data_IF_254884682062
#
_entry.id   IF_254884682062
#
_cell.length_a   1.000
_cell.length_b   1.000
_cell.length_c   1.000
_cell.angle_alpha   90.00
_cell.angle_beta   90.00
_cell.angle_gamma   90.00
#
_symmetry.space_group_name_H-M   'P 1'
#
loop_
_entity.id
_entity.type
_entity.pdbx_description
1 polymer ?
#
# COMPACT_ATOMS: atom_id res chain seq x y z
N UNK A 1 4.50 -74.90 13.38
CA UNK A 1 4.87 -74.59 15.14
C UNK A 1 6.19 -74.03 15.26
N UNK A 2 6.46 -72.84 15.59
CA UNK A 2 5.67 -72.08 16.48
C UNK A 2 6.95 -70.79 16.69
N UNK A 3 6.15 -69.62 16.53
CA UNK A 3 7.44 -68.29 16.68
C UNK A 3 6.59 -67.47 16.70
N UNK A 4 5.78 -66.86 17.65
CA UNK A 4 4.88 -65.64 18.31
C UNK A 4 6.28 -64.73 18.42
N UNK A 5 5.97 -63.50 17.62
CA UNK A 5 6.71 -62.37 17.77
C UNK A 5 5.32 -61.15 18.27
N UNK A 6 5.64 -60.44 19.72
CA UNK A 6 4.80 -59.60 20.32
C UNK A 6 5.30 -58.38 19.81
N UNK A 7 4.21 -57.28 18.96
CA UNK A 7 4.60 -55.85 18.80
C UNK A 7 3.57 -55.14 19.55
N UNK A 8 4.15 -54.88 20.71
CA UNK A 8 3.57 -53.93 21.39
C UNK A 8 4.30 -52.50 20.71
N UNK A 9 3.31 -51.90 20.32
CA UNK A 9 2.95 -50.26 19.95
C UNK A 9 1.73 -49.35 20.28
N UNK A 10 2.11 -48.78 21.44
CA UNK A 10 1.71 -47.51 22.60
C UNK A 10 0.58 -47.06 21.30
N UNK A 11 -0.84 -46.91 21.99
CA UNK A 11 -1.62 -46.16 21.62
C UNK A 11 -1.59 -44.60 21.62
N UNK A 12 -1.54 -43.93 20.48
CA UNK A 12 -1.92 -42.46 21.16
C UNK A 12 -2.76 -41.58 21.05
N UNK A 13 -3.25 -41.13 21.70
CA UNK A 13 -4.34 -40.50 22.45
C UNK A 13 -4.74 -39.47 20.85
N UNK A 14 -5.63 -39.90 20.54
CA UNK A 14 -6.79 -38.94 19.52
C UNK A 14 -6.32 -37.40 20.19
N UNK A 15 -6.36 -36.81 20.38
CA UNK A 15 -6.89 -35.12 21.15
C UNK A 15 -7.51 -34.50 19.69
N UNK A 16 -8.56 -34.95 19.12
CA UNK A 16 -9.29 -34.39 17.89
C UNK A 16 -10.16 -33.35 18.98
N UNK A 17 -9.01 -32.26 18.80
CA UNK A 17 -9.86 -31.28 18.37
C UNK A 17 -10.94 -30.91 16.74
N UNK A 18 -12.66 -30.66 17.57
CA UNK A 18 -13.42 -31.09 16.26
C UNK A 18 -12.90 -29.76 15.19
N UNK A 19 -13.52 -29.91 14.20
CA UNK A 19 -13.25 -29.59 12.89
C UNK A 19 -13.22 -28.03 12.67
N UNK A 20 -14.72 -27.93 13.64
CA UNK A 20 -15.33 -26.59 14.08
C UNK A 20 -14.09 -25.62 14.79
N UNK A 21 -13.35 -26.42 15.97
CA UNK A 21 -12.84 -25.57 16.58
C UNK A 21 -11.42 -24.87 16.40
N UNK A 22 -11.08 -26.26 15.19
CA UNK A 22 -9.68 -25.57 13.89
C UNK A 22 -10.54 -24.45 12.56
N UNK A 23 -11.77 -24.46 12.69
CA UNK A 23 -12.58 -23.64 11.40
C UNK A 23 -12.74 -22.01 12.60
N UNK A 24 -12.88 -22.56 13.75
CA UNK A 24 -13.16 -21.08 14.60
C UNK A 24 -11.62 -20.53 14.96
N UNK A 25 -10.78 -21.26 14.83
CA UNK A 25 -9.21 -20.53 15.44
C UNK A 25 -8.96 -20.12 14.08
N UNK A 26 -9.14 -20.40 12.85
CA UNK A 26 -8.80 -19.53 11.48
C UNK A 26 -9.83 -18.39 11.29
N UNK A 27 -10.78 -18.05 11.92
CA UNK A 27 -11.53 -17.36 11.82
C UNK A 27 -10.35 -15.57 13.06
N UNK A 28 -9.34 -16.24 13.10
CA UNK A 28 -8.24 -15.22 13.14
C UNK A 28 -8.67 -13.62 12.30
N UNK A 29 -8.89 -13.15 13.97
CA UNK A 29 -9.58 -11.29 13.13
C UNK A 29 -8.46 -11.21 11.72
N UNK A 30 -9.18 -10.76 10.63
CA UNK A 30 -8.45 -10.93 9.89
C UNK A 30 -7.68 -9.16 9.83
N UNK A 31 -6.85 -9.03 9.93
CA UNK A 31 -5.76 -7.67 9.95
C UNK A 31 -6.32 -6.66 9.48
N UNK A 32 -7.36 -5.53 10.14
CA UNK A 32 -7.61 -4.54 8.92
C UNK A 32 -6.23 -4.13 8.26
N UNK A 33 -6.50 -3.96 6.83
CA UNK A 33 -5.68 -3.65 5.64
C UNK A 33 -5.95 -3.04 5.32
N UNK A 34 -5.36 -1.38 6.03
CA UNK A 34 -5.19 -0.02 4.96
C UNK A 34 -4.64 -0.09 3.86
N UNK A 35 -4.99 0.31 2.13
CA UNK A 35 -3.98 0.12 1.38
C UNK A 35 -4.40 1.49 0.57
N UNK A 36 -3.00 1.95 0.74
CA UNK A 36 -3.14 3.25 0.12
C UNK A 36 -2.22 3.37 -1.24
N UNK A 37 -3.06 4.12 -2.12
CA UNK A 37 -2.67 4.14 -3.52
C UNK A 37 -1.75 5.68 -3.39
N UNK A 38 -0.19 5.51 -3.88
CA UNK A 38 0.58 6.62 -4.14
C UNK A 38 0.22 6.51 -5.71
N UNK A 39 -0.07 7.61 -6.49
CA UNK A 39 0.30 7.94 -7.81
C UNK A 39 0.79 9.48 -8.26
N UNK A 40 0.85 9.43 -9.70
CA UNK A 40 1.59 10.94 -10.18
C UNK A 40 2.67 10.51 -11.36
N UNK A 41 3.12 11.39 -11.73
CA UNK A 41 4.00 11.57 -13.34
C UNK A 41 5.21 10.60 -12.78
N UNK A 42 5.52 10.28 -13.87
CA UNK A 42 7.04 9.51 -13.97
C UNK A 42 8.07 10.25 -13.53
N UNK A 43 8.64 10.09 -12.51
CA UNK A 43 9.63 10.97 -11.51
C UNK A 43 9.37 11.86 -10.40
N UNK A 44 8.28 11.71 -10.07
CA UNK A 44 7.53 12.79 -8.88
C UNK A 44 7.96 12.24 -7.97
N UNK A 45 8.79 11.62 -7.98
CA UNK A 45 8.88 10.95 -6.39
C UNK A 45 8.87 10.02 -5.57
N UNK A 46 7.33 8.96 -6.51
CA UNK A 46 6.49 8.42 -5.68
C UNK A 46 7.46 7.45 -4.64
N UNK A 47 8.47 6.14 -5.29
CA UNK A 47 9.32 5.41 -4.89
C UNK A 47 9.81 5.79 -3.61
N UNK A 48 10.42 7.55 -3.69
CA UNK A 48 10.89 7.81 -2.67
C UNK A 48 10.34 7.71 -1.35
N UNK A 49 8.98 8.58 -1.39
CA UNK A 49 8.06 9.18 -0.90
C UNK A 49 6.79 7.36 -0.23
N UNK A 50 6.96 6.78 -1.03
CA UNK A 50 6.30 5.00 -0.25
C UNK A 50 7.73 4.47 0.65
N UNK A 51 9.00 4.49 0.55
CA UNK A 51 9.48 4.24 0.75
C UNK A 51 10.31 4.86 2.57
N UNK A 52 9.62 5.83 2.23
CA UNK A 52 10.06 6.86 3.18
C UNK A 52 8.67 6.54 4.24
N UNK A 53 6.96 6.49 4.18
CA UNK A 53 6.75 6.32 4.60
C UNK A 53 6.43 4.59 4.94
N UNK A 54 7.12 3.67 4.72
CA UNK A 54 7.51 2.45 4.94
C UNK A 54 8.21 2.19 5.99
N UNK A 55 9.64 3.09 6.07
CA UNK A 55 10.41 3.06 7.20
C UNK A 55 9.81 3.80 8.50
N UNK A 56 8.72 4.98 8.39
CA UNK A 56 8.24 6.20 9.21
C UNK A 56 6.79 5.26 10.12
N UNK A 57 6.23 4.50 9.30
CA UNK A 57 4.82 3.80 10.07
C UNK A 57 5.30 2.31 10.37
N UNK A 58 4.44 1.38 11.23
CA UNK A 58 4.27 0.37 12.00
C UNK A 58 3.89 -0.29 11.06
N UNK A 59 4.21 -1.50 10.66
CA UNK A 59 3.79 -2.45 9.69
C UNK A 59 3.23 -2.38 8.50
N UNK A 60 4.12 -2.14 7.80
CA UNK A 60 4.29 -1.21 6.17
C UNK A 60 4.81 -2.20 5.40
N UNK A 61 3.98 -2.67 4.24
CA UNK A 61 4.86 -3.20 2.95
C UNK A 61 4.38 -2.55 1.57
N UNK A 62 5.30 -2.52 0.36
CA UNK A 62 4.40 -1.86 -0.93
C UNK A 62 4.43 -3.01 -1.97
N UNK A 63 3.90 -2.62 -2.36
CA UNK A 63 3.67 -3.09 -3.83
C UNK A 63 3.76 -2.05 -5.11
N UNK A 64 4.32 -2.33 -5.59
CA UNK A 64 4.66 -1.60 -7.12
C UNK A 64 3.72 -1.76 -8.39
N UNK A 65 3.67 -1.08 -9.12
CA UNK A 65 2.88 -1.23 -10.70
C UNK A 65 3.53 -1.61 -11.21
N UNK A 66 5.05 -1.25 -11.21
CA UNK A 66 5.87 -1.33 -11.98
C UNK A 66 6.58 -3.25 -12.37
N UNK A 67 6.22 -4.08 -11.27
CA UNK A 67 6.56 -5.67 -10.88
C UNK A 67 5.22 -6.12 -11.75
N UNK A 68 4.41 -5.21 -12.56
CA UNK A 68 3.10 -5.89 -13.43
C UNK A 68 3.47 -5.38 -14.98
N UNK A 69 4.73 -5.52 -15.24
CA UNK A 69 4.98 -4.63 -17.00
C UNK A 69 4.77 -6.05 -17.47
N UNK A 70 4.25 -5.72 -18.64
CA UNK A 70 4.27 -6.60 -19.81
C UNK A 70 5.62 -6.62 -20.14
N UNK A 71 5.82 -8.71 -20.68
CA UNK A 71 7.01 -8.65 -21.74
C UNK A 71 7.01 -7.72 -22.73
N UNK A 72 8.52 -7.26 -22.94
CA UNK A 72 8.67 -6.22 -23.79
C UNK A 72 8.24 -6.42 -25.57
N UNK A 73 8.19 -7.81 -25.82
CA UNK A 73 7.63 -8.23 -27.10
C UNK A 73 6.15 -7.84 -27.07
N UNK A 74 5.57 -7.60 -26.00
CA UNK A 74 3.81 -7.43 -26.03
C UNK A 74 3.70 -6.23 -25.97
N UNK A 75 4.58 -5.03 -25.61
CA UNK A 75 4.37 -3.77 -25.07
C UNK A 75 3.75 -2.68 -26.60
N UNK A 76 3.23 -1.83 -26.55
CA UNK A 76 2.63 -1.16 -27.74
C UNK A 76 3.73 -0.14 -28.01
N UNK A 77 3.52 0.76 -29.20
CA UNK A 77 4.50 1.67 -29.73
C UNK A 77 3.49 2.93 -29.41
N UNK A 78 4.52 4.01 -29.26
CA UNK A 78 3.71 5.62 -29.28
C UNK A 78 4.83 6.02 -30.13
N UNK A 79 4.54 6.94 -31.17
CA UNK A 79 6.01 8.12 -31.64
C UNK A 79 6.85 6.80 -32.58
N UNK A 80 6.21 5.71 -32.70
CA UNK A 80 7.48 4.51 -32.86
C UNK A 80 7.94 3.87 -32.11
N UNK A 81 7.97 4.71 -30.82
CA UNK A 81 8.78 3.84 -29.50
C UNK A 81 8.32 3.16 -29.26
N UNK A 82 8.72 2.29 -28.18
CA UNK A 82 7.76 1.31 -27.50
C UNK A 82 7.11 1.52 -26.09
N UNK A 83 6.09 1.70 -25.49
CA UNK A 83 5.36 2.60 -24.95
C UNK A 83 5.30 2.00 -23.15
N UNK A 84 6.02 1.66 -22.47
CA UNK A 84 6.30 1.53 -20.93
C UNK A 84 5.17 2.49 -20.68
N UNK A 85 4.74 3.13 -20.50
CA UNK A 85 4.21 4.58 -19.96
C UNK A 85 2.71 4.69 -20.36
N UNK A 86 1.90 3.43 -20.55
CA UNK A 86 0.53 2.97 -20.86
C UNK A 86 -0.45 1.86 -20.27
N UNK A 87 -1.63 2.04 -20.02
CA UNK A 87 -2.51 0.77 -19.32
C UNK A 87 -1.83 -0.55 -20.01
N UNK A 88 -1.77 -0.16 -21.68
CA UNK A 88 -1.56 -1.79 -21.69
C UNK A 88 -0.18 -2.36 -21.65
N UNK A 89 0.73 -1.30 -21.12
CA UNK A 89 2.14 -2.20 -21.20
C UNK A 89 1.89 -2.60 -19.46
N UNK A 90 1.05 -2.53 -18.67
CA UNK A 90 0.60 -3.23 -17.13
C UNK A 90 -0.48 -4.52 -17.53
N UNK A 91 -0.11 -5.55 -16.79
CA UNK A 91 -0.68 -6.68 -16.59
C UNK A 91 -2.00 -6.39 -15.13
N UNK A 92 -3.07 -5.30 -15.66
CA UNK A 92 -3.77 -4.86 -14.84
C UNK A 92 -4.78 -6.00 -14.12
N UNK A 93 -5.08 -7.12 -14.56
CA UNK A 93 -5.47 -8.43 -14.08
C UNK A 93 -4.91 -8.69 -13.17
N UNK A 94 -3.41 -9.02 -13.41
CA UNK A 94 -2.64 -9.57 -12.24
C UNK A 94 -2.45 -8.86 -11.31
N UNK A 95 -2.34 -7.37 -11.68
CA UNK A 95 -2.21 -6.57 -10.40
C UNK A 95 -3.61 -5.93 -9.66
N UNK A 96 -4.64 -6.28 -10.44
CA UNK A 96 -6.18 -6.61 -9.85
C UNK A 96 -5.72 -7.71 -8.66
N UNK A 97 -5.89 -9.14 -8.94
CA UNK A 97 -5.42 -10.19 -8.78
C UNK A 97 -4.58 -10.15 -7.04
N UNK A 98 -3.76 -9.35 -7.12
CA UNK A 98 -2.35 -9.10 -6.08
C UNK A 98 -3.21 -7.66 -5.03
N UNK A 99 -4.19 -6.66 -5.27
CA UNK A 99 -4.89 -5.90 -4.98
C UNK A 99 -5.67 -6.85 -3.92
N UNK A 100 -6.68 -7.55 -4.59
CA UNK A 100 -7.86 -8.36 -3.81
C UNK A 100 -7.08 -9.66 -2.68
N UNK A 101 -6.32 -10.33 -3.19
CA UNK A 101 -5.02 -10.84 -2.21
C UNK A 101 -4.90 -9.91 -1.15
N UNK A 102 -4.13 -8.99 -1.08
CA UNK A 102 -4.08 -8.13 -0.19
C UNK A 102 -5.09 -7.89 0.59
N UNK A 103 -6.57 -7.07 0.05
CA UNK A 103 -7.40 -7.47 0.82
C UNK A 103 -7.92 -8.52 2.06
N UNK A 104 -7.74 -9.97 1.08
CA UNK A 104 -8.39 -10.99 1.84
C UNK A 104 -7.44 -11.40 2.94
N UNK A 105 -5.81 -11.04 2.71
CA UNK A 105 -5.32 -11.74 3.48
C UNK A 105 -4.55 -10.62 4.10
N UNK A 106 -4.27 -9.56 4.22
CA UNK A 106 -3.55 -8.38 4.98
C UNK A 106 -1.90 -8.38 4.53
N UNK A 107 -1.82 -8.88 3.29
CA UNK A 107 -0.32 -9.07 3.06
C UNK A 107 0.43 -9.69 1.68
N UNK A 108 0.88 -8.99 1.11
CA UNK A 108 1.41 -9.15 -0.27
C UNK A 108 1.23 -10.90 -0.66
N UNK A 109 1.03 -10.95 -1.99
CA UNK A 109 0.76 -12.23 -2.32
C UNK A 109 2.01 -13.23 -2.32
N UNK A 110 2.53 -14.43 -1.50
CA UNK A 110 3.88 -15.03 -1.62
C UNK A 110 4.77 -15.47 -2.31
N UNK A 111 4.31 -15.46 -3.87
CA UNK A 111 5.22 -15.27 -5.05
C UNK A 111 5.56 -14.35 -6.00
N UNK A 112 5.12 -12.93 -4.99
CA UNK A 112 5.45 -11.42 -6.06
C UNK A 112 6.79 -11.63 -5.38
N UNK A 113 8.23 -11.16 -6.54
CA UNK A 113 8.97 -10.61 -6.25
C UNK A 113 8.98 -9.40 -6.93
N UNK A 114 9.28 -8.49 -6.27
CA UNK A 114 9.71 -7.10 -6.40
C UNK A 114 10.91 -6.80 -7.16
N UNK A 115 10.64 -6.30 -8.52
CA UNK A 115 11.98 -5.41 -9.30
C UNK A 115 12.26 -4.37 -8.68
N UNK A 116 11.26 -3.33 -8.61
CA UNK A 116 11.30 -2.14 -8.04
C UNK A 116 12.13 -1.77 -6.91
N UNK A 117 12.26 -3.04 -6.23
CA UNK A 117 13.26 -2.98 -5.26
C UNK A 117 15.03 -2.73 -5.52
N UNK A 118 14.78 -3.46 -6.53
CA UNK A 118 16.11 -3.72 -7.38
C UNK A 118 17.08 -2.30 -8.16
N UNK A 119 15.94 -1.24 -7.83
CA UNK A 119 16.47 0.07 -8.57
C UNK A 119 16.79 1.23 -8.19
N UNK A 120 18.02 1.92 -8.18
CA UNK A 120 18.66 2.40 -7.09
C UNK A 120 17.73 3.78 -6.88
N UNK A 121 17.63 4.28 -5.95
CA UNK A 121 16.84 5.56 -5.46
C UNK A 121 18.05 6.57 -5.35
N UNK A 122 18.00 7.53 -6.26
CA UNK A 122 19.05 8.56 -6.01
C UNK A 122 19.01 9.41 -4.52
N UNK A 123 20.03 10.07 -4.24
CA UNK A 123 19.65 10.87 -2.53
C UNK A 123 18.72 11.60 -2.43
N UNK A 124 17.80 11.32 -1.67
CA UNK A 124 16.67 11.80 -0.99
C UNK A 124 17.47 12.55 0.36
N UNK A 125 17.57 14.19 0.52
CA UNK A 125 18.07 14.74 1.48
C UNK A 125 16.55 15.46 2.40
N UNK A 126 16.20 14.56 2.87
CA UNK A 126 15.01 14.68 3.97
C UNK A 126 15.85 15.60 5.01
N UNK A 127 15.81 16.45 5.62
CA UNK A 127 17.01 16.43 7.06
C UNK A 127 16.18 16.04 8.03
N UNK A 128 17.54 15.86 9.06
CA UNK A 128 17.05 14.83 10.20
C UNK A 128 16.34 15.12 10.93
N UNK A 129 16.02 16.54 11.23
CA UNK A 129 15.24 17.34 11.85
C UNK A 129 13.70 17.10 11.81
N UNK A 130 13.34 17.17 10.06
CA UNK A 130 12.26 16.69 9.57
C UNK A 130 12.23 15.21 9.73
N UNK A 131 12.62 14.22 9.97
CA UNK A 131 12.64 13.01 9.58
C UNK A 131 11.94 12.44 11.05
N UNK A 132 12.84 13.47 12.20
CA UNK A 132 12.97 13.25 13.62
C UNK A 132 11.41 13.80 13.89
N UNK A 133 10.76 14.66 13.82
CA UNK A 133 9.81 15.37 13.54
C UNK A 133 8.74 14.73 12.95
N UNK A 134 8.71 13.52 12.01
CA UNK A 134 7.52 13.34 11.24
C UNK A 134 7.51 11.88 12.02
N UNK A 135 8.64 11.39 12.39
CA UNK A 135 8.83 9.82 13.34
C UNK A 135 7.70 10.17 14.72
N UNK A 136 8.05 11.45 15.27
CA UNK A 136 7.24 11.68 16.34
C UNK A 136 5.91 11.65 16.07
N UNK A 137 5.35 12.01 14.30
CA UNK A 137 3.92 12.46 14.49
C UNK A 137 3.42 10.94 14.37
N UNK A 138 3.66 10.02 14.03
CA UNK A 138 3.41 8.57 13.58
C UNK A 138 3.51 7.86 14.78
N UNK A 139 4.41 8.23 15.98
CA UNK A 139 4.43 7.78 17.11
C UNK A 139 3.55 8.19 17.99
N UNK A 140 2.73 9.12 17.87
CA UNK A 140 1.54 9.81 18.34
C UNK A 140 0.80 9.28 18.11
N UNK A 141 0.52 8.90 16.67
CA UNK A 141 -0.77 8.52 16.27
C UNK A 141 -0.38 6.89 16.16
N UNK A 142 0.54 6.30 16.18
CA UNK A 142 0.33 4.77 17.13
C UNK A 142 0.16 4.89 18.26
N UNK A 143 0.41 5.43 19.14
CA UNK A 143 0.56 5.46 20.27
C UNK A 143 -1.29 5.79 20.96
N UNK A 144 -1.98 6.36 20.15
CA UNK A 144 -3.54 6.70 20.04
C UNK A 144 -4.37 5.60 20.19
N UNK A 145 -3.92 4.39 19.17
CA UNK A 145 -4.93 3.25 19.20
C UNK A 145 -5.03 2.48 20.65
N UNK A 146 -3.82 3.00 21.81
CA UNK A 146 -3.64 2.10 23.00
C UNK A 146 -4.63 2.61 23.87
N UNK A 147 -4.73 3.78 23.93
CA UNK A 147 -5.48 4.75 24.84
C UNK A 147 -6.88 4.41 25.47
N UNK A 148 -7.31 3.94 24.82
CA UNK A 148 -8.85 3.61 25.18
C UNK A 148 -9.25 2.42 26.80
N UNK A 149 -8.19 1.54 27.08
CA UNK A 149 -7.85 1.30 28.21
C UNK A 149 -8.59 1.63 29.50
N UNK A 150 -9.51 1.50 29.89
CA UNK A 150 -10.15 1.95 31.02
C UNK A 150 -9.32 2.23 32.46
N UNK A 151 -9.20 3.10 33.04
CA UNK A 151 -8.40 3.02 34.52
C UNK A 151 -8.90 2.52 35.12
N UNK A 152 -8.87 1.13 35.75
CA UNK A 152 -8.84 0.72 36.49
C UNK A 152 -8.05 1.29 38.08
N UNK A 153 -8.12 2.12 38.62
CA UNK A 153 -7.71 2.57 39.66
C UNK A 153 -7.93 2.10 40.93
N UNK A 154 -7.60 0.88 41.44
CA UNK A 154 -7.93 1.04 43.04
C UNK A 154 -8.97 0.53 43.83
N UNK A 155 -9.36 -0.36 43.97
CA UNK A 155 -9.58 -1.08 46.15
C UNK A 155 -9.50 -2.40 46.14
N UNK A 156 -8.68 -2.64 47.14
CA UNK A 156 -8.28 -3.98 47.76
C UNK A 156 -9.32 -3.94 48.87
N UNK A 157 -10.47 -5.11 49.13
CA UNK A 157 -10.70 -5.76 50.73
C UNK A 157 -11.84 -6.87 49.87
N UNK A 158 -11.29 -8.25 49.87
CA UNK A 158 -11.33 -9.31 51.06
C UNK A 158 -12.59 -9.54 51.02
N UNK A 159 -12.75 -11.43 51.09
CA UNK A 159 -13.49 -12.87 51.69
C UNK A 159 -14.90 -12.26 51.25
N UNK A 160 -15.57 -13.68 50.52
CA UNK A 160 -15.66 -15.03 50.99
C UNK A 160 -16.61 -15.68 49.66
N UNK A 161 -16.47 -16.56 49.90
CA UNK A 161 -17.13 -17.05 48.77
C UNK A 161 -18.72 -18.15 48.95
N UNK A 162 -19.90 -17.87 48.11
CA UNK A 162 -21.06 -18.81 48.22
C UNK A 162 -20.83 -19.43 46.67
N UNK A 163 -20.85 -20.62 46.73
CA UNK A 163 -21.71 -21.59 45.60
C UNK A 163 -23.11 -20.99 45.23
N UNK A 164 -23.81 -20.87 43.85
CA UNK A 164 -24.95 -21.63 43.28
C UNK A 164 -25.05 -20.83 41.85
N UNK A 165 -25.20 -21.93 40.89
CA UNK A 165 -25.97 -21.61 39.54
C UNK A 165 -25.38 -21.31 38.44
N UNK A 166 -25.23 -21.89 37.48
CA UNK A 166 -24.79 -21.69 36.19
C UNK A 166 -26.32 -21.42 35.53
N UNK A 167 -26.27 -20.14 34.64
CA UNK A 167 -26.69 -20.09 33.50
C UNK A 167 -26.17 -18.46 32.74
N UNK A 168 -24.84 -18.83 32.21
CA UNK A 168 -24.56 -18.21 31.50
C UNK A 168 -24.82 -17.39 30.02
N UNK A 169 -25.71 -16.86 29.64
CA UNK A 169 -26.86 -16.54 28.15
C UNK A 169 -25.28 -15.66 27.37
N UNK A 170 -24.91 -16.46 26.34
CA UNK A 170 -24.25 -15.62 25.76
C UNK A 170 -23.93 -14.39 25.52
N UNK A 171 -23.23 -13.46 25.95
CA UNK A 171 -22.98 -12.01 25.86
C UNK A 171 -22.27 -12.07 24.26
N UNK A 172 -22.84 -11.52 23.40
CA UNK A 172 -22.43 -11.57 22.35
C UNK A 172 -21.34 -9.90 22.71
N UNK A 173 -20.18 -10.42 22.59
CA UNK A 173 -18.85 -9.60 22.78
C UNK A 173 -19.05 -8.54 21.95
N UNK A 174 -19.65 -7.17 21.54
CA UNK A 174 -19.21 -6.40 20.71
C UNK A 174 -18.05 -6.41 20.61
N UNK A 175 -17.37 -6.19 19.82
CA UNK A 175 -16.21 -6.15 18.95
C UNK A 175 -15.69 -4.39 19.09
N UNK A 176 -14.99 -4.41 20.14
CA UNK A 176 -14.73 -2.72 20.40
C UNK A 176 -13.55 -2.61 19.00
N UNK A 177 -12.87 -1.23 19.36
CA UNK A 177 -12.00 -0.92 18.10
C UNK A 177 -10.51 -1.88 18.47
N UNK A 178 -9.51 -1.92 17.18
CA UNK A 178 -8.59 -2.94 17.86
C UNK A 178 -7.59 -1.34 18.27
N UNK A 179 -6.73 -2.21 19.51
CA UNK A 179 -5.96 -1.75 20.36
C UNK A 179 -4.84 -1.78 19.42
N UNK A 180 -4.49 -1.80 18.23
CA UNK A 180 -3.42 -1.74 17.50
C UNK A 180 -3.77 -0.92 16.37
N UNK A 181 -2.61 -0.03 15.50
CA UNK A 181 -3.06 0.36 14.34
C UNK A 181 -3.49 -0.59 13.56
N UNK A 182 -4.14 -0.23 12.18
CA UNK A 182 -4.05 -1.13 11.01
C UNK A 182 -2.57 -1.05 10.43
N UNK A 183 -2.77 -3.11 9.58
CA UNK A 183 -1.23 -2.46 8.71
C UNK A 183 -2.01 -1.54 7.54
N UNK A 184 -0.44 -1.12 7.03
CA UNK A 184 -0.94 -0.03 5.97
C UNK A 184 0.16 -0.74 4.69
N UNK A 185 -0.81 -1.07 3.82
CA UNK A 185 -0.29 -1.67 2.14
C UNK A 185 -0.13 -0.41 1.35
N UNK A 186 0.90 -0.23 1.00
CA UNK A 186 1.25 1.07 0.31
C UNK A 186 1.40 0.91 -1.76
N UNK A 187 0.37 1.29 -2.28
CA UNK A 187 0.47 0.72 -3.37
C UNK A 187 1.94 2.30 -4.35
N UNK A 188 2.36 1.90 -4.85
CA UNK A 188 3.01 2.83 -5.98
C UNK A 188 3.04 2.64 -7.45
N UNK A 189 3.04 3.50 -7.94
CA UNK A 189 2.37 2.84 -9.39
C UNK A 189 2.29 4.67 -10.56
N UNK A 190 2.69 4.93 -11.60
CA UNK A 190 2.39 6.04 -12.12
C UNK A 190 0.76 6.08 -12.94
N UNK A 191 -0.05 5.08 -12.63
CA UNK A 191 -1.21 5.06 -13.96
C UNK A 191 -2.21 4.65 -12.80
N UNK A 192 -1.96 4.85 -11.60
CA UNK A 192 -2.94 3.90 -10.60
C UNK A 192 -4.63 4.84 -10.75
N UNK A 193 -4.60 6.27 -11.12
CA UNK A 193 -5.37 7.20 -10.61
C UNK A 193 -5.99 7.70 -12.63
N UNK A 194 -5.45 7.02 -13.45
CA UNK A 194 -5.57 7.08 -15.26
C UNK A 194 -6.77 6.86 -15.56
N UNK A 195 -7.36 8.06 -16.53
CA UNK A 195 -8.50 7.74 -16.84
C UNK A 195 -8.83 6.23 -17.71
N UNK A 196 -7.76 5.70 -17.68
CA UNK A 196 -7.88 4.28 -18.84
C UNK A 196 -7.68 3.22 -17.73
N UNK A 197 -7.53 3.81 -16.77
CA UNK A 197 -7.54 2.19 -15.16
C UNK A 197 -8.25 2.40 -13.76
N UNK A 198 -9.05 3.90 -13.96
CA UNK A 198 -9.14 4.59 -12.82
C UNK A 198 -10.80 3.58 -12.11
N UNK A 199 -12.04 3.13 -12.79
CA UNK A 199 -12.96 2.53 -12.67
C UNK A 199 -12.78 1.06 -12.55
N UNK A 200 -11.47 0.51 -12.26
CA UNK A 200 -10.92 -0.76 -12.23
C UNK A 200 -9.83 -0.38 -10.73
N UNK A 201 -9.42 0.65 -10.91
CA UNK A 201 -8.22 0.34 -9.34
C UNK A 201 -8.89 0.88 -8.40
N UNK A 202 -9.65 1.97 -8.93
CA UNK A 202 -10.01 3.04 -7.50
C UNK A 202 -10.88 2.59 -6.68
N UNK A 203 -11.60 1.30 -6.75
CA UNK A 203 -12.33 0.61 -5.75
C UNK A 203 -11.54 -0.18 -4.68
N UNK A 204 -10.25 0.04 -5.27
CA UNK A 204 -8.73 -1.30 -4.59
C UNK A 204 -8.24 -0.56 -3.38
N UNK A 205 -8.66 0.95 -3.27
CA UNK A 205 -7.74 1.75 -2.79
C UNK A 205 -8.71 2.47 -1.51
N UNK A 206 -8.27 2.53 -0.12
CA UNK A 206 -8.47 2.98 1.00
C UNK A 206 -8.35 5.04 1.12
N UNK A 207 -6.71 5.12 0.98
CA UNK A 207 -6.93 6.72 0.14
C UNK A 207 -6.37 6.72 -0.93
N UNK A 208 -5.87 7.75 -1.35
CA UNK A 208 -5.87 7.94 -2.69
C UNK A 208 -5.11 9.05 -3.01
N UNK A 209 -3.48 8.67 -2.95
CA UNK A 209 -2.70 10.07 -2.78
C UNK A 209 -2.20 10.59 -4.29
N UNK A 210 -1.89 11.43 -4.59
CA UNK A 210 -1.43 12.26 -6.18
C UNK A 210 -0.31 13.22 -6.20
N UNK A 211 0.89 12.66 -5.97
CA UNK A 211 1.75 13.54 -6.28
C UNK A 211 2.34 14.06 -7.65
N UNK A 212 2.49 15.23 -7.44
CA UNK A 212 2.89 16.01 -9.04
C UNK A 212 4.36 16.72 -9.21
N UNK A 213 4.95 16.94 -10.03
CA UNK A 213 5.86 17.64 -10.64
C UNK A 213 6.05 18.73 -12.20
N UNK A 214 6.69 19.36 -11.75
CA UNK A 214 6.56 19.98 -13.37
C UNK A 214 7.45 19.15 -14.18
N UNK A 215 6.51 19.87 -15.29
CA UNK A 215 7.36 18.85 -16.45
C UNK A 215 8.66 18.68 -16.80
N UNK A 216 9.10 20.41 -16.70
CA UNK A 216 10.79 20.31 -16.47
C UNK A 216 11.85 19.29 -15.61
N UNK A 217 11.28 19.27 -14.66
CA UNK A 217 11.83 18.10 -13.33
C UNK A 217 11.50 17.01 -13.79
N UNK A 218 10.22 16.41 -13.98
CA UNK A 218 9.84 14.90 -14.44
C UNK A 218 10.64 14.80 -15.57
N UNK A 219 10.63 15.71 -16.19
CA UNK A 219 12.21 15.42 -17.62
C UNK A 219 13.43 15.16 -17.10
N UNK A 220 14.13 16.47 -16.40
CA UNK A 220 15.51 16.37 -15.91
C UNK A 220 15.98 15.10 -15.60
N UNK A 221 14.65 14.06 -14.13
CA UNK A 221 15.21 13.54 -13.54
C UNK A 221 14.78 12.03 -14.23
N UNK A 222 14.20 11.60 -15.32
CA UNK A 222 13.75 10.83 -16.07
C UNK A 222 14.90 10.51 -17.03
N UNK A 223 15.79 11.82 -17.72
CA UNK A 223 16.48 11.84 -18.52
C UNK A 223 17.83 11.45 -17.82
N UNK A 224 18.03 11.69 -16.54
CA UNK A 224 19.37 11.26 -15.90
C UNK A 224 19.49 10.30 -15.13
N UNK A 225 18.24 9.26 -15.47
CA UNK A 225 18.23 8.02 -14.96
C UNK A 225 19.26 7.43 -15.96
N UNK A 226 20.39 6.34 -15.14
CA UNK A 226 20.94 5.25 -15.98
C UNK A 226 20.37 4.47 -16.92
N UNK A 227 19.05 4.07 -16.53
CA UNK A 227 18.49 3.14 -17.02
C UNK A 227 17.06 1.79 -16.20
N UNK A 228 16.34 0.79 -16.38
CA UNK A 228 15.67 0.45 -15.65
C UNK A 228 15.62 -1.21 -15.97
N UNK A 229 15.85 -1.81 -15.07
CA UNK A 229 15.87 -3.28 -15.01
C UNK A 229 14.59 -3.61 -15.54
N UNK A 230 14.37 -4.29 -16.45
CA UNK A 230 13.06 -5.35 -17.24
C UNK A 230 12.92 -6.36 -16.95
N UNK A 231 12.00 -7.20 -17.42
CA UNK A 231 12.29 -8.87 -17.38
C UNK A 231 12.96 -9.31 -18.25
N UNK A 232 13.39 -8.43 -19.06
CA UNK A 232 14.38 -9.17 -20.33
C UNK A 232 15.61 -8.61 -20.28
N UNK A 233 16.20 -8.04 -19.20
CA UNK A 233 17.28 -7.02 -19.48
C UNK A 233 17.63 -5.74 -18.42
N UNK A 234 17.90 -5.02 -19.73
CA UNK A 234 17.88 -3.55 -19.17
C UNK A 234 17.73 -2.71 -20.33
N UNK A 235 16.80 -1.49 -20.10
CA UNK A 235 16.38 -0.68 -20.95
C UNK A 235 16.60 0.79 -20.38
N UNK A 236 17.17 1.56 -21.86
CA UNK A 236 17.67 2.60 -21.15
C UNK A 236 16.43 3.73 -22.52
N UNK A 237 15.83 4.85 -21.70
CA UNK A 237 15.12 5.65 -22.52
C UNK A 237 15.95 6.06 -23.97
N UNK A 238 15.48 5.98 -25.10
CA UNK A 238 15.72 6.82 -26.26
C UNK A 238 16.14 8.18 -26.27
N UNK A 239 16.78 8.76 -26.65
CA UNK A 239 16.17 10.32 -27.40
C UNK A 239 15.11 10.80 -27.71
N UNK A 240 14.23 11.64 -27.01
CA UNK A 240 13.03 12.58 -26.69
C UNK A 240 12.26 11.54 -26.40
N UNK A 241 12.38 10.33 -26.11
CA UNK A 241 11.03 9.46 -25.20
C UNK A 241 10.15 10.48 -23.78
N UNK A 242 11.27 11.18 -23.15
CA UNK A 242 9.52 12.09 -22.20
C UNK A 242 8.90 12.62 -23.19
N UNK A 243 9.15 13.48 -24.53
CA UNK A 243 8.63 14.31 -25.06
C UNK A 243 6.92 13.60 -25.85
N UNK A 244 7.99 12.54 -26.12
CA UNK A 244 6.88 12.00 -27.29
C UNK A 244 6.53 10.68 -26.67
N UNK A 245 6.29 9.88 -25.58
CA UNK A 245 6.03 9.23 -25.10
C UNK A 245 5.29 9.24 -23.43
N UNK A 246 6.43 9.58 -22.67
CA UNK A 246 6.00 9.22 -21.10
C UNK A 246 5.00 10.77 -20.86
N UNK A 247 5.30 12.07 -20.91
CA UNK A 247 4.25 12.92 -20.43
C UNK A 247 3.62 13.28 -21.57
N UNK A 248 3.30 12.97 -23.00
CA UNK A 248 1.60 12.53 -23.36
C UNK A 248 0.91 11.72 -22.92
N UNK A 249 1.70 10.37 -22.17
CA UNK A 249 0.50 9.77 -21.66
C UNK A 249 -0.09 9.80 -20.29
N UNK A 250 1.62 10.54 -19.60
CA UNK A 250 0.81 11.23 -18.03
C UNK A 250 -0.60 12.25 -18.21
N UNK A 251 -0.44 13.14 -19.86
CA UNK A 251 -1.36 14.23 -19.81
C UNK A 251 -2.73 13.44 -20.15
N UNK A 252 -2.65 12.62 -21.19
CA UNK A 252 -3.69 12.04 -21.81
C UNK A 252 -4.65 11.29 -20.53
N UNK A 253 -3.99 10.42 -19.73
CA UNK A 253 -4.77 9.57 -18.31
C UNK A 253 -5.16 10.99 -17.75
N UNK A 254 -4.60 11.56 -17.29
CA UNK A 254 -4.58 12.39 -16.07
C UNK A 254 -5.61 13.52 -16.51
N UNK A 255 -5.51 14.46 -17.75
CA UNK A 255 -5.72 15.47 -17.89
C UNK A 255 -6.88 15.96 -17.11
N UNK A 256 -7.98 14.93 -17.04
CA UNK A 256 -9.42 15.50 -16.68
C UNK A 256 -9.75 15.80 -14.70
N UNK A 257 -8.23 15.33 -13.81
CA UNK A 257 -8.15 15.28 -12.70
C UNK A 257 -7.70 16.85 -12.03
N UNK A 258 -7.77 18.03 -13.43
CA UNK A 258 -7.14 19.33 -13.99
C UNK A 258 -8.05 20.36 -14.63
N UNK A 259 -8.02 21.56 -14.22
CA UNK A 259 -8.59 22.51 -14.67
C UNK A 259 -8.31 22.51 -16.13
N UNK A 260 -9.33 22.65 -17.49
CA UNK A 260 -8.81 23.03 -18.85
C UNK A 260 -7.75 21.69 -18.91
N UNK A 261 -7.92 20.75 -18.43
CA UNK A 261 -6.70 19.71 -18.84
C UNK A 261 -5.44 19.65 -18.64
N UNK A 262 -5.08 20.47 -17.77
CA UNK A 262 -3.54 21.46 -17.33
C UNK A 262 -3.23 20.61 -16.33
N UNK A 263 -2.19 19.85 -16.41
CA UNK A 263 -1.87 18.83 -15.30
C UNK A 263 -0.66 19.38 -14.96
N UNK A 264 -0.39 20.90 -15.18
CA UNK A 264 0.59 21.53 -14.15
C UNK A 264 -0.16 22.74 -13.91
N UNK A 265 -1.51 22.95 -13.98
CA UNK A 265 -2.38 24.05 -13.70
C UNK A 265 -3.10 23.34 -12.41
N UNK A 266 -4.73 24.64 -12.34
CA UNK A 266 -4.77 23.91 -11.08
C UNK A 266 -5.90 22.82 -11.30
N UNK A 267 -6.05 22.02 -9.91
CA UNK A 267 -6.46 20.44 -9.81
C UNK A 267 -8.03 21.00 -10.16
N UNK A 268 -8.92 20.35 -10.37
CA UNK A 268 -10.31 20.16 -10.39
C UNK A 268 -10.54 19.56 -9.07
N UNK A 269 -11.02 20.63 -8.17
CA UNK A 269 -11.20 19.86 -6.41
C UNK A 269 -12.66 19.15 -6.88
N UNK A 270 -13.46 19.50 -7.61
CA UNK A 270 -14.82 18.25 -7.69
C UNK A 270 -14.19 17.52 -8.15
N UNK A 271 -14.09 17.05 -9.27
CA UNK A 271 -13.31 15.58 -9.96
C UNK A 271 -12.52 14.88 -8.67
N UNK A 272 -11.73 15.43 -8.56
CA UNK A 272 -10.44 14.80 -6.78
C UNK A 272 -11.16 14.77 -5.41
N UNK A 273 -12.38 15.56 -5.64
CA UNK A 273 -13.10 14.94 -4.17
C UNK A 273 -14.10 14.17 -4.46
N UNK A 274 -14.57 14.02 -5.77
CA UNK A 274 -15.57 12.79 -5.91
C UNK A 274 -15.10 11.66 -6.14
N UNK A 275 -14.31 11.37 -6.77
CA UNK A 275 -12.96 10.15 -6.92
C UNK A 275 -12.00 9.87 -5.33
N UNK A 276 -12.28 10.93 -4.56
CA UNK A 276 -11.58 10.64 -2.93
C UNK A 276 -10.08 10.94 -3.54
N UNK A 277 -9.50 11.28 -4.30
CA UNK A 277 -7.99 11.63 -4.53
C UNK A 277 -7.36 12.61 -4.07
N UNK A 278 -6.69 12.95 -2.98
CA UNK A 278 -5.93 14.00 -2.37
C UNK A 278 -4.72 14.09 -3.06
N UNK A 279 -4.60 15.44 -3.76
CA UNK A 279 -3.41 15.47 -4.42
C UNK A 279 -2.79 16.80 -4.17
N UNK A 280 -1.42 16.57 -4.12
CA UNK A 280 -0.31 17.47 -3.30
C UNK A 280 -0.63 19.06 -3.40
N UNK A 281 -0.62 19.63 -2.51
CA UNK A 281 -1.10 21.32 -2.59
C UNK A 281 -0.26 22.29 -3.90
N UNK A 282 0.82 21.80 -3.97
CA UNK A 282 1.60 22.43 -5.07
C UNK A 282 2.31 21.33 -6.18
N UNK A 283 2.49 22.14 -7.23
CA UNK A 283 3.12 21.56 -8.19
C UNK A 283 4.61 20.85 -7.97
N UNK A 284 5.24 21.59 -7.55
CA UNK A 284 6.81 20.96 -7.29
C UNK A 284 7.35 21.48 -5.72
N UNK A 285 6.60 20.43 -4.56
CA UNK A 285 6.80 19.60 -3.09
C UNK A 285 8.06 19.88 -2.81
N UNK A 286 8.50 20.01 -1.99
CA UNK A 286 9.60 19.19 -1.47
C UNK A 286 9.63 18.10 -1.07
N UNK A 287 10.42 17.14 -0.68
CA UNK A 287 10.15 15.89 -0.25
C UNK A 287 9.65 15.58 1.10
N UNK A 288 10.15 16.43 2.07
CA UNK A 288 10.04 16.68 3.38
C UNK A 288 8.60 16.82 3.64
N UNK A 289 8.49 18.21 2.41
CA UNK A 289 6.56 18.34 2.73
C UNK A 289 5.53 17.79 2.35
N UNK A 290 5.83 16.51 1.16
CA UNK A 290 5.15 16.01 0.53
C UNK A 290 4.73 14.53 1.84
N UNK A 291 6.14 14.23 2.00
CA UNK A 291 6.15 13.43 3.36
C UNK A 291 5.19 13.50 4.75
N UNK A 292 5.54 14.74 4.67
CA UNK A 292 4.57 15.56 6.02
C UNK A 292 2.73 15.62 5.37
N UNK A 293 2.75 16.23 4.27
CA UNK A 293 1.46 16.38 3.81
C UNK A 293 0.75 14.71 3.96
N UNK A 294 1.30 13.72 3.28
CA UNK A 294 1.07 12.13 3.38
C UNK A 294 0.53 11.39 4.70
N UNK A 295 1.78 11.64 5.63
CA UNK A 295 1.30 11.54 6.73
C UNK A 295 0.08 12.17 7.42
N UNK A 296 0.08 13.38 7.00
CA UNK A 296 -1.27 14.25 7.44
C UNK A 296 -2.71 13.59 6.95
N UNK A 297 -2.32 13.28 5.91
CA UNK A 297 -3.64 12.65 4.85
C UNK A 297 -3.74 11.05 5.53
N UNK A 298 -2.72 10.87 5.82
CA UNK A 298 -2.75 8.84 6.35
C UNK A 298 -3.39 9.23 7.82
N UNK A 299 -2.92 9.88 8.83
CA UNK A 299 -3.29 9.46 9.68
C UNK A 299 -4.88 10.36 10.03
N UNK A 300 -4.92 10.68 9.63
CA UNK A 300 -6.34 11.37 9.51
C UNK A 300 -7.41 11.13 8.97
N UNK A 301 -6.97 10.19 8.10
CA UNK A 301 -7.78 8.95 7.27
C UNK A 301 -8.46 7.89 8.33
N UNK A 302 -6.79 7.08 8.89
CA UNK A 302 -7.19 5.77 9.45
C UNK A 302 -6.85 6.61 10.90
N UNK A 303 -8.52 6.35 11.45
CA UNK A 303 -8.76 6.73 13.32
C UNK A 303 -10.03 6.33 13.36
#
# INVERSE_FOLDING_TARGET
>A
MTGQLQSQTTSIPKTGGSSQEQQQRLQQKQPHTVIVGISGCSSSGKTTLSRYLRDLFPDVFILHEDDFYRPEEQLPFKAGLRDWDCAASIDIPAFVSALEYIHAHGSPPPDLESKEDQNDVGPSHVPEETMKRLKNMVKKWTDSFRTDAPNMSSSSSSSSPREDGEREGERKQNLGPSQSPPRIALVDGFLLYGSSVRDTLLPHFDIKLLTRAPYSRAKARREARSGYVTLEGFWEDPPGYVDDVVWPNYVDDHAYLFAQGDVEGQVNKSTASELGVYVTPELDMQMGEMLEWAIEVITRTVR
#
